data_IF_132590168459
#
_entry.id   IF_132590168459
#
_cell.length_a   1.000
_cell.length_b   1.000
_cell.length_c   1.000
_cell.angle_alpha   90.00
_cell.angle_beta   90.00
_cell.angle_gamma   90.00
#
_symmetry.space_group_name_H-M   'P 1'
#
loop_
_entity.id
_entity.type
_entity.pdbx_description
1 polymer ?
#
# COMPACT_ATOMS: atom_id res chain seq x y z
N UNK A 1 -1.19 -7.25 10.19
CA UNK A 1 -1.23 -5.92 8.85
C UNK A 1 -2.36 -6.26 8.56
N UNK A 2 -3.10 -7.32 8.23
CA UNK A 2 -4.27 -8.33 7.89
C UNK A 2 -5.32 -8.07 8.44
N UNK A 3 -5.25 -8.31 10.09
CA UNK A 3 -5.86 -8.30 11.37
C UNK A 3 -6.72 -6.88 11.15
N UNK A 4 -5.70 -5.83 10.96
CA UNK A 4 -6.14 -4.59 11.31
C UNK A 4 -7.33 -4.47 9.84
N UNK A 5 -7.00 -5.00 8.82
CA UNK A 5 -7.76 -4.31 7.65
C UNK A 5 -9.06 -5.43 7.47
N UNK A 6 -9.62 -6.68 8.50
CA UNK A 6 -9.82 -7.36 8.58
C UNK A 6 -11.02 -7.11 9.70
N UNK A 7 -10.73 -5.81 10.77
CA UNK A 7 -10.93 -5.23 12.23
C UNK A 7 -11.12 -6.85 13.41
N UNK A 8 -9.76 -7.53 13.29
CA UNK A 8 -9.95 -8.76 13.83
C UNK A 8 -9.00 -8.43 15.00
N UNK A 9 -9.40 -9.56 15.96
CA UNK A 9 -8.60 -9.56 17.31
C UNK A 9 -8.36 -8.11 18.09
N UNK A 10 -7.34 -7.44 18.30
CA UNK A 10 -6.85 -6.03 18.66
C UNK A 10 -7.53 -5.26 17.99
N UNK A 11 -8.15 -4.95 16.58
CA UNK A 11 -8.66 -3.97 15.78
C UNK A 11 -10.62 -4.75 15.92
N UNK A 12 -10.65 -4.68 16.76
CA UNK A 12 -12.27 -5.70 16.51
C UNK A 12 -13.24 -4.04 16.21
N UNK A 13 -12.41 -3.11 16.95
CA UNK A 13 -13.33 -1.46 17.48
C UNK A 13 -13.03 -0.93 15.95
N UNK A 14 -14.18 -0.93 15.12
CA UNK A 14 -14.40 -0.34 13.39
C UNK A 14 -14.56 1.28 13.93
N UNK A 15 -14.78 1.79 14.83
CA UNK A 15 -14.74 3.11 15.38
C UNK A 15 -13.53 3.83 15.40
N UNK A 16 -12.67 2.60 16.57
CA UNK A 16 -11.41 2.96 16.73
C UNK A 16 -10.44 2.99 15.50
N UNK A 17 -10.70 2.11 14.63
CA UNK A 17 -9.69 1.38 13.64
C UNK A 17 -10.69 1.17 12.42
N UNK A 18 -11.30 2.49 11.33
CA UNK A 18 -11.25 2.36 10.25
C UNK A 18 -11.30 2.07 9.70
N UNK A 19 -11.58 1.40 8.67
CA UNK A 19 -11.18 0.91 7.11
C UNK A 19 -10.45 2.20 6.31
N UNK A 20 -8.81 1.80 5.91
CA UNK A 20 -8.49 3.01 5.40
C UNK A 20 -8.81 3.05 3.61
N UNK A 21 -8.42 4.17 3.36
CA UNK A 21 -8.70 4.59 1.84
C UNK A 21 -7.65 4.38 1.34
N UNK A 22 -6.39 4.45 1.87
CA UNK A 22 -5.16 3.88 1.19
C UNK A 22 -4.60 3.41 2.16
N UNK A 23 -3.77 2.08 1.24
CA UNK A 23 -2.27 1.32 1.78
C UNK A 23 -1.21 1.84 1.15
N UNK A 24 -0.31 1.64 1.86
CA UNK A 24 1.24 1.90 1.28
C UNK A 24 1.68 0.65 1.56
N UNK A 25 2.24 -0.28 0.78
CA UNK A 25 2.76 -1.76 0.78
C UNK A 25 4.59 -1.76 0.25
N UNK A 26 4.87 -2.14 0.89
CA UNK A 26 6.48 -2.28 1.04
C UNK A 26 6.13 -3.77 0.28
N UNK A 27 6.71 -3.70 -0.74
CA UNK A 27 6.93 -5.39 -1.59
C UNK A 27 8.10 -6.26 -0.78
N UNK A 28 9.10 -5.63 -0.39
CA UNK A 28 10.01 -6.51 0.40
C UNK A 28 10.05 -6.32 1.76
N UNK A 29 8.65 -7.06 2.30
CA UNK A 29 8.63 -6.99 3.75
C UNK A 29 9.62 -8.27 4.38
N UNK A 30 10.33 -7.88 5.93
CA UNK A 30 10.87 -9.50 6.09
C UNK A 30 10.33 -10.23 6.79
N UNK A 31 9.52 -10.72 6.70
CA UNK A 31 8.49 -11.84 7.26
C UNK A 31 7.61 -12.18 5.91
N UNK A 32 6.87 -11.32 5.62
CA UNK A 32 5.74 -11.90 4.69
C UNK A 32 6.21 -11.54 3.16
N UNK A 33 5.52 -11.99 2.21
CA UNK A 33 5.84 -11.22 0.86
C UNK A 33 4.71 -10.45 0.19
N UNK A 34 5.19 -9.07 0.14
CA UNK A 34 4.34 -8.07 0.06
C UNK A 34 3.31 -8.08 -1.06
N UNK A 35 3.83 -8.74 -2.01
CA UNK A 35 3.02 -9.18 -3.41
C UNK A 35 1.89 -10.19 -3.37
N UNK A 36 2.21 -10.92 -2.18
CA UNK A 36 1.06 -11.85 -1.92
C UNK A 36 0.00 -10.60 -1.14
N UNK A 37 0.62 -10.31 -0.36
CA UNK A 37 -0.51 -9.33 0.66
C UNK A 37 -1.11 -8.13 -0.36
N UNK A 38 -0.84 -8.09 -1.34
CA UNK A 38 -1.32 -7.37 -2.26
C UNK A 38 -2.29 -8.38 -2.97
N UNK A 39 -1.95 -9.12 -3.54
CA UNK A 39 -2.96 -10.50 -3.81
C UNK A 39 -4.10 -10.71 -3.33
N UNK A 40 -3.96 -10.75 -2.07
CA UNK A 40 -5.16 -10.95 -1.09
C UNK A 40 -6.01 -10.04 -0.53
N UNK A 41 -5.38 -9.00 -0.93
CA UNK A 41 -5.86 -7.42 -1.01
C UNK A 41 -7.38 -7.25 -1.78
N UNK A 42 -6.45 -7.86 -3.19
CA UNK A 42 -6.83 -7.24 -4.33
C UNK A 42 -8.19 -8.06 -4.82
N UNK A 43 -8.14 -9.55 -4.24
CA UNK A 43 -9.04 -10.53 -4.38
C UNK A 43 -10.12 -10.47 -3.59
N UNK A 44 -10.64 -9.56 -2.25
CA UNK A 44 -11.53 -9.50 -1.63
C UNK A 44 -12.42 -8.65 -1.65
N UNK A 45 -13.88 -9.19 -2.33
CA UNK A 45 -14.53 -8.00 -2.38
C UNK A 45 -14.35 -6.68 -1.36
N UNK A 46 -14.27 -6.70 -0.09
CA UNK A 46 -14.40 -6.34 1.04
C UNK A 46 -12.92 -5.03 1.30
N UNK A 47 -12.22 -5.51 0.32
CA UNK A 47 -10.87 -4.97 0.29
C UNK A 47 -10.25 -4.03 -1.24
N UNK A 48 -10.94 -4.83 -1.85
CA UNK A 48 -10.42 -4.25 -3.56
C UNK A 48 -10.29 -3.19 -3.43
N UNK A 49 -11.27 -2.45 -3.27
CA UNK A 49 -11.30 -0.81 -3.81
C UNK A 49 -10.72 0.17 -2.79
N UNK A 50 -10.05 -0.87 -1.71
CA UNK A 50 -8.96 0.51 -1.00
C UNK A 50 -7.79 0.41 -2.49
N UNK A 51 -7.25 1.75 -2.20
CA UNK A 51 -6.11 2.03 -2.45
C UNK A 51 -5.21 1.53 -2.25
N UNK A 52 -4.13 1.03 -3.19
CA UNK A 52 -3.09 0.13 -2.83
C UNK A 52 -1.50 1.26 -3.46
N UNK A 53 -1.08 1.89 -2.84
CA UNK A 53 0.64 2.32 -3.39
C UNK A 53 1.64 1.42 -3.15
N UNK A 54 2.20 0.80 -4.08
CA UNK A 54 3.47 0.39 -3.79
C UNK A 54 4.73 1.25 -3.53
N UNK A 55 5.07 1.23 -2.54
CA UNK A 55 6.37 1.19 -2.29
C UNK A 55 7.53 0.12 -2.62
N UNK A 56 8.42 0.62 -3.75
CA UNK A 56 9.84 -0.01 -4.44
C UNK A 56 11.22 0.82 -4.09
N UNK A 57 12.02 -0.05 -4.10
CA UNK A 57 13.33 0.65 -3.66
C UNK A 57 14.20 0.64 -5.18
N UNK A 58 13.67 0.12 -6.01
CA UNK A 58 14.11 0.13 -7.53
C UNK A 58 12.56 0.79 -8.99
N UNK A 59 13.04 1.40 -9.59
CA UNK A 59 12.30 1.90 -10.61
C UNK A 59 11.96 0.54 -11.95
N UNK A 60 12.48 -0.06 -11.66
CA UNK A 60 12.69 -1.81 -12.76
C UNK A 60 12.73 -2.90 -12.39
N UNK A 61 12.29 -3.27 -10.77
CA UNK A 61 12.59 -4.45 -10.30
C UNK A 61 10.80 -5.18 -11.06
N UNK A 62 11.51 -6.55 -11.45
CA UNK A 62 10.51 -7.48 -11.85
C UNK A 62 9.16 -7.56 -10.75
N UNK A 63 9.11 -7.62 -9.93
CA UNK A 63 8.20 -7.41 -8.58
C UNK A 63 7.20 -6.21 -8.79
N UNK A 64 7.44 -4.97 -9.79
CA UNK A 64 7.00 -3.50 -10.21
C UNK A 64 5.90 -4.33 -10.91
N UNK A 65 6.49 -5.22 -11.79
CA UNK A 65 5.97 -5.81 -13.40
C UNK A 65 4.96 -6.48 -12.97
N UNK A 66 5.25 -7.14 -12.27
CA UNK A 66 4.24 -8.79 -11.15
C UNK A 66 3.04 -7.70 -10.75
N UNK A 67 3.01 -6.89 -10.01
CA UNK A 67 2.50 -6.22 -9.17
C UNK A 67 1.56 -5.46 -10.57
N UNK A 68 1.84 -4.75 -11.33
CA UNK A 68 1.33 -4.39 -12.40
C UNK A 68 0.29 -5.30 -13.43
N UNK A 69 0.11 -6.34 -12.85
CA UNK A 69 -0.77 -7.17 -13.49
C UNK A 69 -2.15 -7.47 -12.44
N UNK A 70 -1.95 -6.98 -11.15
CA UNK A 70 -2.62 -6.92 -9.99
C UNK A 70 -3.69 -5.72 -9.54
N UNK A 71 -3.73 -5.03 -10.57
CA UNK A 71 -4.20 -3.68 -10.91
C UNK A 71 -3.86 -2.87 -9.29
N UNK A 72 -2.86 -2.35 -9.48
CA UNK A 72 -1.86 -1.72 -8.20
C UNK A 72 -2.36 0.10 -8.97
N UNK A 73 -2.34 1.02 -8.32
CA UNK A 73 -3.21 2.49 -8.92
C UNK A 73 -1.70 3.38 -8.58
N UNK A 74 -0.76 2.84 -7.97
CA UNK A 74 0.50 3.80 -8.39
C UNK A 74 1.46 3.24 -7.59
N UNK A 75 3.04 3.63 -8.01
CA UNK A 75 4.37 2.88 -7.33
C UNK A 75 4.39 4.41 -7.13
N UNK A 76 5.57 4.28 -5.75
CA UNK A 76 6.47 5.61 -5.23
C UNK A 76 7.27 4.60 -5.12
N UNK A 77 8.61 5.47 -5.95
CA UNK A 77 10.25 4.88 -4.71
C UNK A 77 10.18 5.29 -3.25
N UNK A 78 10.71 4.27 -3.02
CA UNK A 78 11.11 4.14 -1.29
C UNK A 78 12.24 5.57 -1.15
N UNK A 79 12.90 5.84 -2.20
CA UNK A 79 13.68 6.60 -2.11
C UNK A 79 13.22 7.94 -2.29
N UNK A 80 12.34 8.54 -2.87
CA UNK A 80 11.61 9.56 -3.29
C UNK A 80 10.66 9.74 -1.14
N UNK A 81 10.55 8.92 -0.05
CA UNK A 81 10.12 9.14 0.89
C UNK A 81 11.71 9.88 1.69
N UNK A 82 12.18 10.71 1.22
CA UNK A 82 13.03 11.47 1.88
C UNK A 82 12.33 12.59 2.70
N UNK A 83 12.56 11.64 4.36
CA UNK A 83 11.55 13.19 5.20
C UNK A 83 13.21 14.15 4.86
N UNK A 84 12.57 15.31 4.22
CA UNK A 84 13.53 16.37 4.23
C UNK A 84 13.21 16.88 5.58
N UNK A 85 14.52 17.56 5.78
CA UNK A 85 14.13 18.48 6.65
C UNK A 85 13.01 19.80 7.11
N UNK A 86 12.74 19.94 5.92
CA UNK A 86 11.33 20.61 5.72
C UNK A 86 9.79 20.15 5.63
N UNK A 87 10.06 18.65 5.89
CA UNK A 87 8.75 17.94 6.14
C UNK A 87 7.70 17.65 4.63
N UNK A 88 8.28 17.74 3.53
CA UNK A 88 7.59 17.94 2.39
C UNK A 88 7.51 16.45 2.17
N UNK A 89 6.38 16.01 1.71
CA UNK A 89 5.28 14.73 1.66
C UNK A 89 5.46 14.75 0.02
N UNK A 90 6.20 15.35 -0.72
CA UNK A 90 5.60 15.38 -2.04
C UNK A 90 5.04 14.27 -3.42
N UNK A 91 6.02 13.57 -3.06
CA UNK A 91 5.59 12.24 -3.80
C UNK A 91 4.49 11.58 -3.18
N UNK A 92 4.24 11.47 -2.01
CA UNK A 92 2.98 11.16 -1.34
C UNK A 92 1.90 11.32 -2.31
N UNK A 93 1.64 12.83 -1.52
CA UNK A 93 0.83 13.92 -2.24
C UNK A 93 0.41 13.86 -3.42
N UNK A 94 1.56 13.63 -4.37
CA UNK A 94 1.09 13.32 -5.74
C UNK A 94 0.11 12.21 -6.13
N UNK A 95 0.54 10.51 -5.40
CA UNK A 95 -0.10 9.51 -5.59
C UNK A 95 -1.10 9.59 -5.17
N UNK A 96 -1.38 10.09 -3.72
CA UNK A 96 -2.67 10.26 -3.55
C UNK A 96 -3.70 11.26 -4.49
N UNK A 97 -3.04 11.86 -5.01
CA UNK A 97 -4.22 13.23 -6.09
C UNK A 97 -4.52 12.40 -7.52
N UNK A 98 -3.33 11.55 -7.22
CA UNK A 98 -3.70 10.70 -8.53
C UNK A 98 -4.06 9.39 -8.94
N UNK A 99 -5.09 9.48 -7.77
CA UNK A 99 -6.02 8.18 -7.70
C UNK A 99 -7.67 9.03 -7.56
N UNK A 100 -8.11 8.63 -8.89
CA UNK A 100 -9.43 9.27 -9.69
C UNK A 100 -10.67 8.31 -8.71
#
# INVERSE_FOLDING_TARGET
ALDFLYNRGAYASKTAYPKPDVILLDLRLPEIDGLEVLKQIKADEHLKDIAVIVLTASERGEDIIEAYKDDVQSYILKSAFIVSKTGKMDGLLDAILSIR
#
